data_IF_914774374532
#
_entry.id   IF_914774374532
#
_cell.length_a   1.000
_cell.length_b   1.000
_cell.length_c   1.000
_cell.angle_alpha   90.00
_cell.angle_beta   90.00
_cell.angle_gamma   90.00
#
_symmetry.space_group_name_H-M   'P 1'
#
loop_
_entity.id
_entity.type
_entity.pdbx_description
1 polymer ?
#
# COMPACT_ATOMS: atom_id res chain seq x y z
N UNK A 1 8.87 8.59 9.36
CA UNK A 1 8.96 8.56 7.82
C UNK A 1 7.30 9.21 7.25
N UNK A 2 7.19 10.45 6.71
CA UNK A 2 5.67 10.69 5.95
C UNK A 2 4.94 9.94 4.79
N UNK A 3 3.64 9.69 4.26
CA UNK A 3 3.80 9.38 3.21
C UNK A 3 4.00 10.69 2.19
N UNK A 4 4.39 11.46 2.41
CA UNK A 4 5.08 12.60 1.20
C UNK A 4 6.90 12.28 1.09
N UNK A 5 7.41 11.47 2.20
CA UNK A 5 8.76 11.30 2.27
C UNK A 5 9.11 10.27 1.10
N UNK A 6 7.68 9.34 1.58
CA UNK A 6 8.03 8.08 0.57
C UNK A 6 7.65 8.17 -0.98
N UNK A 7 6.85 8.76 -0.90
CA UNK A 7 6.83 9.55 -2.83
C UNK A 7 8.02 10.25 -3.03
N UNK A 8 8.50 10.96 -2.19
CA UNK A 8 9.69 11.74 -2.97
C UNK A 8 11.09 10.86 -3.19
N UNK A 9 11.06 9.75 -2.02
CA UNK A 9 11.91 8.96 -2.31
C UNK A 9 12.11 7.59 -3.82
N UNK A 10 10.65 7.51 -4.05
CA UNK A 10 10.17 6.91 -5.11
C UNK A 10 10.43 7.63 -6.28
N UNK A 11 10.24 8.75 -6.52
CA UNK A 11 10.31 9.46 -7.71
C UNK A 11 11.84 9.89 -8.01
N UNK A 12 12.48 10.16 -7.06
CA UNK A 12 13.99 10.89 -6.76
C UNK A 12 14.20 12.15 -7.43
N UNK A 13 15.15 12.15 -8.44
CA UNK A 13 15.47 13.51 -9.06
C UNK A 13 14.31 13.50 -9.94
N UNK A 14 13.70 12.85 -10.26
CA UNK A 14 12.20 13.39 -10.99
C UNK A 14 11.11 14.32 -10.05
N UNK A 15 10.85 13.83 -9.05
CA UNK A 15 10.02 14.11 -8.07
C UNK A 15 9.93 16.38 -8.16
N UNK A 16 11.05 16.84 -8.06
CA UNK A 16 10.42 18.49 -8.08
C UNK A 16 10.34 18.60 -9.62
N UNK A 17 10.27 17.52 -10.40
CA UNK A 17 9.84 18.22 -12.04
C UNK A 17 8.00 17.89 -11.69
N UNK A 18 7.61 17.06 -11.90
CA UNK A 18 6.48 16.05 -11.59
C UNK A 18 5.75 16.46 -10.36
N UNK A 19 6.17 16.82 -9.24
CA UNK A 19 5.48 16.73 -8.13
C UNK A 19 3.92 17.39 -7.57
N UNK A 20 3.74 18.62 -8.60
CA UNK A 20 2.34 19.15 -8.89
C UNK A 20 1.48 18.95 -10.03
N UNK A 21 2.05 17.20 -10.60
CA UNK A 21 1.06 16.54 -11.68
C UNK A 21 0.71 15.36 -10.52
N UNK A 22 2.10 14.84 -9.46
CA UNK A 22 1.32 13.91 -8.74
C UNK A 22 0.04 13.78 -7.90
N UNK A 23 -0.77 12.51 -8.17
CA UNK A 23 -1.75 12.97 -7.32
C UNK A 23 -1.35 12.50 -5.78
N UNK A 24 -2.26 12.38 -4.45
CA UNK A 24 -2.12 12.32 -3.60
C UNK A 24 -1.52 11.16 -2.92
N UNK A 25 -1.43 10.23 -4.44
CA UNK A 25 -0.89 8.58 -3.94
C UNK A 25 0.71 8.06 -4.82
N UNK A 26 1.28 9.35 -4.96
CA UNK A 26 2.18 9.80 -6.03
C UNK A 26 2.07 9.06 -7.28
N UNK A 27 0.97 9.22 -7.62
CA UNK A 27 0.61 8.03 -9.23
C UNK A 27 0.72 9.40 -10.27
N UNK A 28 1.48 9.46 -11.46
CA UNK A 28 1.62 10.10 -12.22
C UNK A 28 0.64 9.96 -13.13
N UNK A 29 -0.26 10.96 -13.71
CA UNK A 29 -1.52 10.69 -15.01
C UNK A 29 -1.36 11.09 -16.12
N UNK A 30 -0.97 10.77 -17.18
CA UNK A 30 -0.78 11.51 -18.56
C UNK A 30 -1.70 10.93 -19.44
N UNK A 31 -2.31 12.10 -20.25
CA UNK A 31 -3.03 11.76 -21.26
C UNK A 31 -2.76 12.20 -22.56
N UNK A 32 -2.65 11.03 -23.83
CA UNK A 32 -1.63 11.22 -24.53
C UNK A 32 -1.28 12.54 -25.77
N UNK A 33 -1.93 13.39 -25.63
CA UNK A 33 -1.66 14.89 -25.85
C UNK A 33 -0.30 15.66 -25.51
N UNK A 34 0.27 14.77 -24.20
CA UNK A 34 1.40 15.66 -23.47
C UNK A 34 2.81 15.17 -24.22
N UNK A 35 3.12 15.23 -25.07
CA UNK A 35 4.55 14.71 -25.77
C UNK A 35 5.30 13.66 -25.53
N UNK A 36 5.56 12.87 -26.35
CA UNK A 36 6.73 11.74 -26.45
C UNK A 36 7.55 11.65 -25.51
N UNK A 37 8.15 12.70 -25.40
CA UNK A 37 9.60 12.98 -24.79
C UNK A 37 10.08 12.69 -23.55
N UNK A 38 8.78 13.24 -22.69
CA UNK A 38 8.14 12.86 -21.24
C UNK A 38 7.89 11.47 -20.83
N UNK A 39 7.41 10.64 -21.58
CA UNK A 39 7.57 9.00 -21.95
C UNK A 39 8.76 8.92 -21.67
N UNK A 40 9.79 9.18 -23.27
CA UNK A 40 10.86 8.65 -22.65
C UNK A 40 12.05 8.64 -22.00
N UNK A 41 11.96 9.96 -21.38
CA UNK A 41 12.40 10.00 -19.74
C UNK A 41 12.17 9.02 -18.74
N UNK A 42 10.89 8.83 -18.17
CA UNK A 42 10.16 8.27 -17.44
C UNK A 42 10.67 6.55 -17.45
N UNK A 43 10.15 6.64 -18.63
CA UNK A 43 10.59 5.09 -18.93
C UNK A 43 11.82 4.54 -18.88
N UNK A 44 12.86 5.25 -18.23
CA UNK A 44 14.32 5.24 -17.90
C UNK A 44 14.07 4.67 -16.50
N UNK A 45 13.07 4.83 -15.54
CA UNK A 45 12.83 4.15 -14.33
C UNK A 45 12.95 2.54 -14.74
N UNK A 46 13.79 2.24 -14.02
CA UNK A 46 13.95 0.33 -14.66
C UNK A 46 12.95 -0.33 -13.01
N UNK A 47 11.87 0.74 -12.63
CA UNK A 47 10.31 0.02 -11.47
C UNK A 47 9.88 0.94 -11.60
N UNK A 48 9.24 1.35 -13.12
CA UNK A 48 7.91 2.36 -13.12
C UNK A 48 6.92 1.07 -13.55
N UNK A 49 5.72 0.80 -13.20
CA UNK A 49 4.78 0.05 -13.38
C UNK A 49 3.62 1.28 -14.24
N UNK A 50 3.34 1.12 -14.96
CA UNK A 50 2.30 1.57 -16.32
C UNK A 50 1.12 0.96 -16.34
N UNK A 51 -0.35 1.61 -15.72
CA UNK A 51 -1.68 1.24 -15.86
C UNK A 51 -2.10 1.79 -16.36
N UNK A 52 -3.10 1.43 -17.82
CA UNK A 52 -4.02 2.23 -18.48
C UNK A 52 -5.39 1.31 -17.71
N UNK A 53 -5.81 3.20 -18.00
CA UNK A 53 -7.56 3.10 -17.33
C UNK A 53 -7.81 3.85 -18.24
N UNK A 54 -9.25 2.96 -19.15
CA UNK A 54 -9.14 3.75 -20.52
C UNK A 54 -8.22 4.48 -21.32
N UNK A 55 -8.40 6.34 -21.21
CA UNK A 55 -7.41 6.83 -21.97
C UNK A 55 -6.17 7.35 -21.34
N UNK A 56 -6.43 7.12 -20.40
CA UNK A 56 -4.97 7.69 -19.11
C UNK A 56 -4.47 6.85 -19.08
N UNK A 57 -2.79 6.51 -19.06
CA UNK A 57 -2.09 6.14 -18.63
C UNK A 57 -1.86 6.56 -17.18
N UNK A 58 -1.26 5.98 -15.92
CA UNK A 58 -0.43 6.00 -15.05
C UNK A 58 0.98 5.19 -14.50
N UNK A 59 1.65 6.10 -14.26
CA UNK A 59 2.81 5.59 -13.88
C UNK A 59 3.02 5.73 -12.26
N UNK A 60 3.42 4.67 -12.50
CA UNK A 60 3.77 4.03 -10.63
C UNK A 60 5.07 3.50 -10.24
N UNK A 61 5.79 4.24 -9.56
CA UNK A 61 6.86 3.12 -9.09
C UNK A 61 6.89 2.17 -7.97
N UNK A 62 7.14 0.93 -8.34
CA UNK A 62 7.09 0.03 -7.66
C UNK A 62 7.11 -0.05 -6.55
N UNK A 63 8.01 1.35 -5.94
CA UNK A 63 8.62 1.06 -4.17
C UNK A 63 7.42 1.69 -3.49
N UNK A 64 6.21 2.80 -4.32
CA UNK A 64 5.05 2.81 -3.14
C UNK A 64 3.88 2.63 -4.18
N UNK A 65 3.83 1.36 -4.92
CA UNK A 65 2.86 0.29 -4.80
C UNK A 65 2.29 -0.01 -3.26
N UNK A 66 0.99 0.65 -3.26
CA UNK A 66 0.29 -0.29 -2.07
C UNK A 66 0.07 0.97 -0.93
N UNK A 67 0.53 2.30 -1.08
CA UNK A 67 0.71 3.65 -0.58
C UNK A 67 -0.94 3.70 -0.71
N UNK A 68 -1.51 3.59 -1.59
CA UNK A 68 -2.96 3.97 -1.74
C UNK A 68 -3.97 3.17 -0.44
N UNK A 69 -3.46 1.61 0.35
CA UNK A 69 -4.35 1.24 1.00
C UNK A 69 -3.53 0.64 2.14
N UNK A 70 -2.20 1.36 2.38
CA UNK A 70 -1.05 0.72 3.08
C UNK A 70 -0.42 -0.64 2.78
N UNK A 71 -0.49 -0.95 1.94
CA UNK A 71 0.22 -2.98 1.37
C UNK A 71 -1.46 -3.36 1.51
N UNK A 72 -2.39 -2.98 1.45
CA UNK A 72 -3.46 -3.61 2.62
C UNK A 72 -3.18 -4.21 3.67
N UNK A 73 -2.94 -3.36 4.52
CA UNK A 73 -2.64 -2.90 6.11
C UNK A 73 -3.86 -2.33 6.16
N UNK A 74 -4.92 -2.29 7.41
CA UNK A 74 -5.80 -1.80 7.85
C UNK A 74 -5.01 -1.73 9.68
N UNK A 75 -4.94 -0.18 9.85
CA UNK A 75 -4.84 0.20 11.18
C UNK A 75 -5.56 -0.01 12.33
N UNK A 76 -5.31 0.05 13.49
CA UNK A 76 -6.29 -0.71 14.95
C UNK A 76 -5.89 0.69 15.07
N UNK A 77 -5.56 2.04 15.20
CA UNK A 77 -5.80 3.39 15.72
C UNK A 77 -6.76 3.69 15.90
N UNK A 78 -7.24 4.49 17.32
CA UNK A 78 -8.73 4.84 17.81
C UNK A 78 -9.66 5.03 17.02
N UNK A 79 -10.04 5.51 15.00
CA UNK A 79 -11.03 6.00 14.40
C UNK A 79 -10.95 4.30 13.02
N UNK A 80 -10.33 3.01 13.14
CA UNK A 80 -10.37 2.09 12.32
C UNK A 80 -10.50 1.04 12.93
N UNK A 81 -11.92 0.40 11.97
CA UNK A 81 -12.12 -0.73 12.67
C UNK A 81 -11.56 -2.24 12.75
N UNK A 82 -11.76 -2.55 13.84
CA UNK A 82 -11.43 -4.00 13.84
C UNK A 82 -11.83 -4.72 12.85
N UNK A 83 -11.44 -5.78 12.62
CA UNK A 83 -11.90 -7.03 11.75
C UNK A 83 -13.88 -6.92 11.98
N UNK A 84 -14.20 -7.55 10.88
CA UNK A 84 -15.59 -7.44 10.99
C UNK A 84 -16.16 -9.04 11.20
N UNK A 85 -15.30 -10.00 11.12
CA UNK A 85 -15.26 -11.35 10.87
C UNK A 85 -14.81 -11.99 11.71
N UNK A 86 -14.73 -13.30 12.20
CA UNK A 86 -13.94 -13.82 13.14
C UNK A 86 -12.98 -14.91 11.93
N UNK A 87 -11.67 -14.29 12.42
CA UNK A 87 -10.83 -15.77 11.61
C UNK A 87 -9.24 -15.14 11.98
N UNK A 88 -8.39 -16.04 10.75
CA UNK A 88 -7.04 -15.77 11.24
C UNK A 88 -6.46 -14.25 10.00
N UNK A 89 -5.36 -13.64 10.72
CA UNK A 89 -5.25 -12.49 10.05
C UNK A 89 -3.56 -12.02 10.23
N UNK A 90 -2.66 -11.69 9.29
CA UNK A 90 -1.55 -11.15 9.61
C UNK A 90 -1.86 -9.93 10.57
N UNK A 91 -0.97 -9.98 11.43
CA UNK A 91 -0.80 -8.83 12.49
C UNK A 91 0.95 -8.01 12.73
N UNK A 92 0.60 -6.68 13.29
CA UNK A 92 1.72 -6.46 13.57
C UNK A 92 1.48 -6.02 14.84
N UNK A 93 2.15 -6.68 15.77
CA UNK A 93 2.15 -6.81 16.98
C UNK A 93 3.43 -6.05 17.89
N UNK A 94 3.27 -4.95 18.69
CA UNK A 94 4.56 -4.21 19.55
C UNK A 94 4.51 -4.65 20.99
N UNK A 95 5.90 -5.96 20.98
CA UNK A 95 6.10 -6.10 22.68
C UNK A 95 7.31 -5.81 22.57
N UNK A 96 7.06 -5.20 24.35
CA UNK A 96 8.94 -4.93 24.74
C UNK A 96 9.38 -3.95 23.64
N UNK A 97 8.85 -3.14 23.20
CA UNK A 97 9.50 -1.77 22.19
C UNK A 97 9.84 -2.58 20.85
N UNK A 98 9.41 -3.78 20.45
CA UNK A 98 9.81 -4.58 19.08
C UNK A 98 8.74 -4.68 18.16
N UNK A 99 8.98 -4.79 17.17
CA UNK A 99 7.59 -5.29 16.34
C UNK A 99 8.06 -6.16 15.50
N UNK A 100 6.77 -6.99 16.01
CA UNK A 100 6.39 -8.48 15.26
C UNK A 100 5.66 -8.48 14.14
N UNK A 101 5.73 -9.43 13.00
CA UNK A 101 5.37 -9.90 11.59
C UNK A 101 4.38 -11.19 12.95
N UNK A 102 3.19 -11.45 12.76
CA UNK A 102 2.17 -12.82 13.44
C UNK A 102 1.41 -13.23 12.86
N UNK A 103 0.55 -14.10 12.73
CA UNK A 103 -0.56 -14.80 12.55
C UNK A 103 -1.68 -14.68 13.84
N UNK A 104 -2.84 -14.32 13.65
CA UNK A 104 -3.02 -14.34 15.11
C UNK A 104 -4.72 -14.34 14.63
N UNK A 105 -5.37 -15.31 15.81
CA UNK A 105 -6.80 -15.40 15.58
C UNK A 105 -7.68 -13.97 15.90
N UNK A 106 -8.71 -13.32 15.25
CA UNK A 106 -9.59 -12.30 15.76
C UNK A 106 -11.20 -12.97 16.52
N UNK A 107 -11.30 -12.70 17.21
CA UNK A 107 -12.58 -12.83 17.91
C UNK A 107 -13.57 -12.20 17.38
N UNK A 108 -14.45 -11.83 16.36
CA UNK A 108 -15.76 -10.36 16.14
C UNK A 108 -16.53 -11.13 17.24
N UNK A 109 -16.67 -11.71 18.08
CA UNK A 109 -17.95 -11.94 19.11
C UNK A 109 -17.20 -11.33 20.65
N UNK A 110 -16.15 -10.98 20.55
CA UNK A 110 -15.55 -10.78 21.60
C UNK A 110 -14.47 -8.97 20.91
N UNK A 111 -14.40 -9.24 20.49
CA UNK A 111 -13.67 -7.75 19.62
C UNK A 111 -12.01 -8.10 20.40
N UNK A 112 -11.78 -9.25 20.19
CA UNK A 112 -10.23 -9.35 20.76
C UNK A 112 -9.41 -10.31 19.59
N UNK A 113 -8.05 -9.94 19.71
CA UNK A 113 -7.40 -10.95 19.20
C UNK A 113 -6.79 -12.10 20.36
N UNK A 114 -6.27 -12.81 19.70
CA UNK A 114 -5.75 -14.17 20.92
C UNK A 114 -4.53 -13.83 21.72
N UNK A 115 -4.51 -13.51 22.69
CA UNK A 115 -3.53 -13.52 23.36
C UNK A 115 -2.71 -12.26 23.57
N UNK A 116 -3.36 -11.36 23.21
CA UNK A 116 -2.39 -9.86 22.48
C UNK A 116 -3.17 -8.99 22.58
N UNK A 117 -3.21 -7.96 23.00
CA UNK A 117 -4.00 -6.63 22.98
C UNK A 117 -3.10 -5.15 22.46
N UNK A 118 -2.02 -6.24 22.17
CA UNK A 118 -1.42 -4.78 21.13
C UNK A 118 -1.22 -4.98 20.06
N UNK A 119 -2.43 -4.98 18.78
CA UNK A 119 -1.75 -5.06 17.77
C UNK A 119 -2.51 -4.06 17.03
N UNK A 120 -1.12 -3.53 16.33
CA UNK A 120 -1.24 -2.28 15.76
C UNK A 120 -1.76 -2.29 14.55
N UNK A 121 -1.99 -3.02 13.14
CA UNK A 121 -2.55 -3.35 12.17
C UNK A 121 -2.97 -4.69 11.79
N UNK A 122 -3.70 -5.43 11.13
CA UNK A 122 -3.66 -6.17 10.77
C UNK A 122 -4.61 -6.43 9.27
N UNK A 123 -4.24 -7.74 8.54
CA UNK A 123 -4.26 -7.92 6.87
C UNK A 123 -5.35 -9.31 6.85
N UNK A 124 -5.67 -9.31 6.11
CA UNK A 124 -6.86 -11.07 5.94
C UNK A 124 -5.75 -11.95 5.90
N UNK A 125 -5.50 -12.95 6.11
CA UNK A 125 -4.85 -14.30 6.04
C UNK A 125 -5.60 -14.69 4.85
N UNK A 126 -5.26 -14.40 3.38
CA UNK A 126 -6.08 -15.02 1.93
C UNK A 126 -5.76 -16.43 2.42
N UNK A 127 -7.00 -17.43 2.64
CA UNK A 127 -6.43 -18.81 2.10
C UNK A 127 -6.61 -18.68 0.06
N UNK A 128 -5.35 -19.86 0.59
CA UNK A 128 -4.89 -20.29 -0.94
C UNK A 128 -6.50 -20.39 -2.05
N UNK A 129 -6.50 -20.32 -3.02
CA UNK A 129 -7.83 -20.65 -4.05
C UNK A 129 -7.33 -22.25 -3.79
N UNK A 130 -8.69 -22.63 -3.81
CA UNK A 130 -8.67 -24.10 -4.21
C UNK A 130 -8.11 -24.74 -5.35
N UNK A 131 -7.31 -25.77 -5.50
CA UNK A 131 -6.79 -26.09 -6.61
C UNK A 131 -7.59 -26.36 -7.93
N UNK A 132 -7.31 -25.88 -9.06
CA UNK A 132 -8.31 -26.00 -10.32
C UNK A 132 -7.47 -27.60 -10.45
N UNK A 133 -8.68 -28.64 -10.68
CA UNK A 133 -8.35 -29.84 -10.71
C UNK A 133 -8.78 -29.91 -12.03
#
# INVERSE_FOLDING_TARGET
>A
MTKEDKIKEAWGEYYEQIKNELDEHGRYSYSDQNTNERKRKMWQFENIECHQIYDLELLIPSSIKGIENNNGWNACMNESPQPTESGMYWVIIHHLGKIFLDTRFYNSTTNEWDGYPNVSHWQLLNRPENPVY
#
